data_IF_646942858456
#
_entry.id   IF_646942858456
#
_cell.length_a   1.000
_cell.length_b   1.000
_cell.length_c   1.000
_cell.angle_alpha   90.00
_cell.angle_beta   90.00
_cell.angle_gamma   90.00
#
_symmetry.space_group_name_H-M   'P 1'
#
loop_
_entity.id
_entity.type
_entity.pdbx_description
1 polymer ?
#
# COMPACT_ATOMS: atom_id res chain seq x y z
N UNK A 1 5.08 20.50 18.43
CA UNK A 1 3.96 19.26 18.20
C UNK A 1 2.93 19.26 17.63
N UNK A 2 3.35 19.13 16.03
CA UNK A 2 2.82 19.55 14.81
C UNK A 2 1.52 18.63 14.86
N UNK A 3 0.34 19.88 14.78
CA UNK A 3 -1.05 19.15 14.68
C UNK A 3 -1.11 18.86 12.61
N UNK A 4 -1.00 17.98 12.53
CA UNK A 4 -0.81 17.17 11.03
C UNK A 4 -2.76 17.04 11.05
N UNK A 5 -3.32 17.27 10.72
CA UNK A 5 -4.87 17.99 10.31
C UNK A 5 -4.96 16.23 9.75
N UNK A 6 -5.99 15.03 9.89
CA UNK A 6 -6.78 14.43 9.77
C UNK A 6 -6.15 14.14 7.64
N UNK A 7 -6.35 15.10 7.10
CA UNK A 7 -6.67 15.12 5.37
C UNK A 7 -5.11 14.85 5.09
N UNK A 8 -4.04 15.23 5.56
CA UNK A 8 -2.62 15.09 5.64
C UNK A 8 -2.37 13.72 5.64
N UNK A 9 -2.69 12.99 7.06
CA UNK A 9 -1.96 11.45 6.88
C UNK A 9 -2.75 10.54 6.13
N UNK A 10 -4.24 10.71 5.46
CA UNK A 10 -5.38 10.30 4.31
C UNK A 10 -4.27 9.72 3.36
N UNK A 11 -4.05 11.46 2.92
CA UNK A 11 -3.16 12.22 1.69
C UNK A 11 -1.82 10.73 1.68
N UNK A 12 -0.72 11.05 2.78
CA UNK A 12 0.19 10.07 2.66
C UNK A 12 -0.07 8.65 2.74
N UNK A 13 -1.00 8.08 3.31
CA UNK A 13 -1.39 7.11 3.46
C UNK A 13 -1.60 6.62 1.77
N UNK A 14 -2.80 7.24 0.94
CA UNK A 14 -3.23 7.45 -0.36
C UNK A 14 -1.50 6.95 -1.42
N UNK A 15 -0.55 8.20 -0.97
CA UNK A 15 0.80 8.13 -2.06
C UNK A 15 1.65 6.87 -1.51
N UNK A 16 1.52 6.14 -0.80
CA UNK A 16 2.01 4.70 0.00
C UNK A 16 1.37 3.62 -0.76
N UNK A 17 -0.43 3.63 -0.59
CA UNK A 17 -0.60 2.91 -1.58
C UNK A 17 -0.59 2.92 -3.20
N UNK A 18 -0.12 4.35 -3.77
CA UNK A 18 0.45 4.43 -5.02
C UNK A 18 1.28 3.66 -4.77
N UNK A 19 2.51 3.87 -4.33
CA UNK A 19 3.42 3.04 -4.80
C UNK A 19 3.70 1.44 -4.47
N UNK A 20 2.77 1.04 -3.49
CA UNK A 20 2.45 -0.38 -3.54
C UNK A 20 2.09 -1.06 -4.84
N UNK A 21 1.28 -0.03 -5.26
CA UNK A 21 0.59 -0.26 -6.55
C UNK A 21 1.32 -0.66 -7.69
N UNK A 22 2.64 0.12 -8.00
CA UNK A 22 3.09 0.40 -8.80
C UNK A 22 4.18 -0.59 -8.71
N UNK A 23 4.71 -1.04 -7.47
CA UNK A 23 6.48 -1.67 -7.28
C UNK A 23 5.37 -2.80 -6.56
N UNK A 24 4.13 -3.87 -6.93
CA UNK A 24 3.73 -4.40 -5.73
C UNK A 24 4.95 -5.98 -5.80
N UNK A 25 5.02 -6.10 -7.46
CA UNK A 25 6.39 -7.25 -7.73
C UNK A 25 7.50 -7.31 -6.52
N UNK A 26 7.91 -6.19 -6.13
CA UNK A 26 9.17 -5.83 -5.50
C UNK A 26 9.08 -6.23 -4.30
N UNK A 27 10.25 -6.64 -3.56
CA UNK A 27 10.05 -6.85 -2.31
C UNK A 27 10.26 -5.42 -1.44
N UNK A 28 9.13 -4.75 -0.60
CA UNK A 28 9.36 -3.73 0.18
C UNK A 28 9.02 -3.85 1.43
N UNK A 29 9.79 -3.17 2.35
CA UNK A 29 10.26 -2.59 3.97
C UNK A 29 9.28 -1.96 4.09
N UNK A 30 8.32 -2.37 5.48
CA UNK A 30 7.27 -1.04 5.59
C UNK A 30 8.02 0.19 6.12
N UNK A 31 9.19 0.47 7.12
CA UNK A 31 10.10 1.02 7.04
C UNK A 31 10.19 2.38 6.17
N UNK A 32 10.70 1.92 4.51
CA UNK A 32 10.78 2.26 3.55
C UNK A 32 9.70 3.33 2.79
N UNK A 33 8.38 2.43 3.60
CA UNK A 33 7.03 3.27 2.87
C UNK A 33 6.51 3.99 4.26
N UNK A 34 6.76 4.08 5.39
CA UNK A 34 6.69 4.62 6.47
C UNK A 34 7.78 6.35 5.99
N UNK A 35 9.16 6.02 5.65
CA UNK A 35 9.70 7.23 5.46
C UNK A 35 9.73 7.87 4.55
N UNK A 36 8.94 7.36 3.42
CA UNK A 36 8.58 8.55 2.10
C UNK A 36 7.34 8.59 2.16
N UNK A 37 6.18 7.93 3.41
CA UNK A 37 5.02 8.80 3.77
C UNK A 37 4.98 9.93 4.91
N UNK A 38 6.77 10.00 5.34
CA UNK A 38 7.17 10.96 5.76
C UNK A 38 6.28 10.75 7.47
N UNK A 39 5.84 9.62 8.05
CA UNK A 39 5.56 9.02 9.17
C UNK A 39 6.49 7.34 9.92
N UNK A 40 6.30 8.13 11.19
CA UNK A 40 7.42 7.07 11.94
C UNK A 40 6.34 5.60 11.69
N UNK A 41 7.08 4.46 11.77
CA UNK A 41 6.52 3.08 11.33
C UNK A 41 5.72 2.78 11.81
N UNK A 42 5.02 3.34 13.62
CA UNK A 42 4.02 3.16 14.16
C UNK A 42 2.91 4.25 13.43
N UNK A 43 3.17 4.85 13.12
CA UNK A 43 1.92 6.10 13.09
C UNK A 43 1.40 5.32 11.72
N UNK A 44 2.43 4.86 10.59
CA UNK A 44 1.71 4.61 9.38
C UNK A 44 1.26 3.16 9.23
N UNK A 45 1.46 2.49 10.11
CA UNK A 45 0.47 0.94 10.28
C UNK A 45 -0.66 0.97 10.85
N UNK A 46 -0.87 2.63 11.92
CA UNK A 46 -2.26 2.72 12.32
C UNK A 46 -3.11 3.06 11.43
N UNK A 47 -2.15 4.39 10.70
CA UNK A 47 -2.87 5.11 9.56
C UNK A 47 -2.98 3.98 8.41
N UNK A 48 -2.32 3.53 8.22
CA UNK A 48 -2.25 2.64 6.60
C UNK A 48 -3.44 1.20 7.52
N UNK A 49 -3.50 0.63 8.57
CA UNK A 49 -4.50 -0.05 8.67
C UNK A 49 -6.49 1.08 8.89
N UNK A 50 -6.36 1.77 9.51
CA UNK A 50 -7.53 2.46 9.44
C UNK A 50 -7.93 2.76 7.96
N UNK A 51 -7.02 2.70 7.14
CA UNK A 51 -7.71 3.52 5.90
C UNK A 51 -7.76 1.87 5.03
N UNK A 52 -7.17 0.63 5.08
CA UNK A 52 -6.95 -0.31 3.95
C UNK A 52 -7.95 -1.71 4.36
N UNK A 53 -7.80 -1.52 5.93
CA UNK A 53 -8.75 -2.75 6.82
C UNK A 53 -7.36 -3.54 6.63
N UNK A 54 -5.65 -3.34 6.24
CA UNK A 54 -4.66 -4.25 6.24
C UNK A 54 -3.45 -3.58 6.72
N UNK A 55 -2.58 -4.66 6.75
CA UNK A 55 -1.44 -4.13 7.22
C UNK A 55 -1.02 -3.87 5.99
N UNK A 56 0.60 -2.95 5.33
CA UNK A 56 0.96 -2.68 4.12
C UNK A 56 1.30 -3.92 3.68
N UNK A 57 1.79 -5.36 4.12
CA UNK A 57 2.54 -6.38 3.76
C UNK A 57 1.29 -7.11 3.24
N UNK A 58 0.03 -7.51 4.17
CA UNK A 58 -1.01 -7.88 3.71
C UNK A 58 -1.55 -7.40 2.19
N UNK A 59 -1.66 -5.99 1.94
CA UNK A 59 -2.76 -5.31 0.95
C UNK A 59 -1.75 -6.00 0.14
N UNK A 60 -0.14 -5.33 0.11
CA UNK A 60 0.77 -5.74 -1.28
C UNK A 60 0.43 -7.40 -1.82
N UNK A 61 0.33 -8.23 -0.76
CA UNK A 61 -0.15 -9.76 -1.23
C UNK A 61 -1.44 -9.60 -1.88
N UNK A 62 -2.08 -9.05 -1.09
CA UNK A 62 -3.60 -8.88 -1.86
C UNK A 62 -3.20 -7.92 -3.56
N UNK A 63 -2.57 -7.64 -4.00
CA UNK A 63 -2.65 -6.48 -4.93
C UNK A 63 -1.92 -7.47 -6.14
N UNK A 64 -0.71 -8.58 -5.12
CA UNK A 64 -0.37 -9.38 -6.30
C UNK A 64 -0.80 -10.83 -6.66
N UNK A 65 -1.82 -11.06 -5.91
CA UNK A 65 -3.10 -12.32 -5.55
C UNK A 65 -4.00 -11.78 -6.97
N UNK A 66 -4.47 -10.15 -7.15
CA UNK A 66 -5.45 -9.26 -7.57
C UNK A 66 -4.52 -9.18 -9.62
N UNK A 67 -3.68 -9.06 -9.22
CA UNK A 67 -2.86 -8.87 -10.95
C UNK A 67 -2.87 -9.97 -10.82
N UNK A 68 -2.18 -11.41 -10.54
CA UNK A 68 -1.92 -12.81 -11.03
C UNK A 68 -3.57 -13.49 -11.62
N UNK A 69 -4.56 -12.99 -11.12
CA UNK A 69 -5.86 -13.55 -11.22
C UNK A 69 -6.18 -12.91 -12.78
N UNK A 70 -5.50 -11.09 -12.66
CA UNK A 70 -6.24 -10.59 -14.12
C UNK A 70 -5.47 -11.07 -15.20
N UNK A 71 -4.21 -11.32 -15.06
CA UNK A 71 -3.49 -12.29 -16.16
C UNK A 71 -4.00 -13.24 -16.35
N UNK A 72 -4.66 -14.61 -15.73
CA UNK A 72 -5.07 -15.49 -15.89
C UNK A 72 -5.93 -15.54 -17.16
N UNK A 73 -6.67 -14.90 -16.44
CA UNK A 73 -8.46 -14.40 -16.92
C UNK A 73 -7.74 -14.00 -18.50
N UNK A 74 -6.87 -12.98 -18.37
CA UNK A 74 -6.84 -12.41 -19.76
C UNK A 74 -5.81 -12.75 -21.03
N UNK A 75 -4.86 -13.87 -20.80
CA UNK A 75 -4.74 -15.31 -21.31
C UNK A 75 -5.31 -16.48 -21.18
N UNK A 76 -6.46 -16.37 -20.79
CA UNK A 76 -7.70 -17.46 -20.86
C UNK A 76 -8.41 -17.02 -21.75
N UNK A 77 -8.56 -15.63 -22.31
CA UNK A 77 -9.56 -15.25 -23.61
C UNK A 77 -9.32 -14.78 -24.93
N UNK A 78 -7.46 -15.05 -24.97
CA UNK A 78 -6.48 -14.90 -26.18
C UNK A 78 -6.38 -16.19 -26.74
N UNK A 79 -7.15 -17.28 -26.35
CA UNK A 79 -6.83 -18.72 -26.71
C UNK A 79 -8.24 -18.83 -27.63
#
# INVERSE_FOLDING_TARGET
REIAAPDSAMARVNMAIQWIRRDFAQPIGVERLAERASMSVSAFHRHFKAVTNLSPLQYQKRVRLLQARTLMVASAKSV
#
